data_IF_139368347096
#
_entry.id   IF_139368347096
#
_cell.length_a   1.000
_cell.length_b   1.000
_cell.length_c   1.000
_cell.angle_alpha   90.00
_cell.angle_beta   90.00
_cell.angle_gamma   90.00
#
_symmetry.space_group_name_H-M   'P 1'
#
loop_
_entity.id
_entity.type
_entity.pdbx_description
1 polymer ?
#
# COMPACT_ATOMS: atom_id res chain seq x y z
N UNK A 1 57.17 -16.25 19.18
CA UNK A 1 55.40 -16.48 19.00
C UNK A 1 55.30 -14.83 18.91
N UNK A 2 54.92 -14.54 17.80
CA UNK A 2 53.91 -12.98 17.50
C UNK A 2 53.10 -12.78 18.11
N UNK A 3 52.68 -11.79 18.98
CA UNK A 3 51.78 -11.51 19.82
C UNK A 3 51.07 -10.61 18.51
N UNK A 4 50.47 -10.75 17.89
CA UNK A 4 49.12 -9.88 17.11
C UNK A 4 48.59 -9.10 18.28
N UNK A 5 48.04 -7.83 18.51
CA UNK A 5 47.51 -6.95 19.57
C UNK A 5 46.88 -6.63 18.14
N UNK A 6 45.10 -6.90 18.42
CA UNK A 6 44.30 -6.93 17.59
C UNK A 6 43.43 -5.31 18.81
N UNK A 7 43.47 -4.15 17.27
CA UNK A 7 42.74 -2.71 17.65
C UNK A 7 41.45 -3.45 18.08
N UNK A 8 40.93 -3.20 19.25
CA UNK A 8 39.70 -3.01 18.60
C UNK A 8 38.95 -1.64 18.78
N UNK A 9 38.87 -1.25 17.87
CA UNK A 9 37.76 0.20 17.44
C UNK A 9 36.82 0.08 17.97
N UNK A 10 36.69 0.93 19.60
CA UNK A 10 34.86 1.18 19.96
C UNK A 10 34.73 2.05 19.69
N UNK A 11 33.35 1.72 18.92
CA UNK A 11 32.84 3.53 18.91
C UNK A 11 32.36 3.70 19.88
N UNK A 12 32.31 4.05 20.41
CA UNK A 12 31.68 5.37 21.91
C UNK A 12 30.35 5.39 20.94
N UNK A 13 28.92 5.21 21.08
CA UNK A 13 28.02 5.89 20.33
C UNK A 13 27.25 5.87 22.03
N UNK A 14 27.99 7.91 21.56
CA UNK A 14 27.31 8.57 22.87
C UNK A 14 25.26 8.40 22.93
N UNK A 15 24.95 7.67 24.04
CA UNK A 15 23.18 7.48 24.26
C UNK A 15 22.84 8.73 24.12
N UNK A 16 21.68 9.42 23.08
CA UNK A 16 20.65 10.51 23.76
C UNK A 16 19.45 9.58 24.11
N UNK A 17 19.32 9.84 25.31
CA UNK A 17 17.83 9.53 25.89
C UNK A 17 16.77 10.53 24.53
N UNK A 18 15.85 9.60 24.25
CA UNK A 18 14.49 10.44 23.65
C UNK A 18 14.85 11.57 22.93
N UNK A 19 15.36 11.58 21.41
CA UNK A 19 13.90 12.52 20.94
C UNK A 19 12.99 11.63 19.81
N UNK A 20 11.76 12.21 20.80
CA UNK A 20 10.70 11.97 19.49
C UNK A 20 11.07 12.33 18.26
N UNK A 21 10.70 11.20 16.71
CA UNK A 21 11.18 12.47 15.54
C UNK A 21 11.13 13.42 15.19
N UNK A 22 11.93 14.53 15.81
CA UNK A 22 11.57 15.80 16.04
C UNK A 22 10.53 16.29 14.39
N UNK A 23 10.32 17.55 14.45
CA UNK A 23 9.41 18.37 13.27
C UNK A 23 10.76 18.07 11.93
N UNK A 24 11.62 18.01 11.79
CA UNK A 24 12.52 17.39 11.03
C UNK A 24 12.68 15.83 10.67
N UNK A 25 13.13 15.93 9.42
CA UNK A 25 13.13 15.16 8.16
C UNK A 25 14.27 14.11 9.23
N UNK A 26 13.99 12.65 9.19
CA UNK A 26 14.89 12.13 9.74
C UNK A 26 15.73 10.87 8.75
N UNK A 27 16.86 10.18 9.27
CA UNK A 27 17.27 9.54 8.32
C UNK A 27 17.20 8.23 8.84
N UNK A 28 16.23 7.75 8.19
CA UNK A 28 15.42 5.76 8.33
C UNK A 28 16.52 5.00 8.38
N UNK A 29 17.34 4.77 6.99
CA UNK A 29 18.04 4.01 6.86
C UNK A 29 19.33 4.63 5.48
N UNK A 30 20.34 4.24 5.80
CA UNK A 30 21.32 4.47 4.71
C UNK A 30 21.77 2.94 3.50
N UNK A 31 21.40 3.11 2.21
CA UNK A 31 21.51 1.95 1.60
C UNK A 31 22.62 1.58 0.87
N UNK A 32 23.08 0.28 0.45
CA UNK A 32 23.98 0.18 -0.28
C UNK A 32 23.68 0.47 -1.49
N UNK A 33 24.63 0.98 -3.00
CA UNK A 33 24.36 0.65 -4.10
C UNK A 33 23.54 -0.24 -4.78
N UNK A 34 22.58 -0.04 -5.25
CA UNK A 34 21.49 -0.68 -6.07
C UNK A 34 20.61 -1.59 -5.69
N UNK A 35 20.47 -1.26 -3.94
CA UNK A 35 18.91 -1.89 -3.35
C UNK A 35 18.04 -0.55 -3.79
N UNK A 36 16.55 -1.26 -4.56
CA UNK A 36 15.62 -0.12 -4.81
C UNK A 36 14.62 -0.67 -3.53
N UNK A 37 14.14 0.57 -2.96
CA UNK A 37 13.18 0.06 -2.05
C UNK A 37 11.91 0.54 -2.58
N UNK A 38 10.83 -0.63 -2.25
CA UNK A 38 9.89 -0.74 -3.20
C UNK A 38 8.84 -0.33 -2.33
N UNK A 39 9.22 -0.75 -0.82
CA UNK A 39 7.95 -0.82 0.14
C UNK A 39 8.01 -0.80 1.38
N UNK A 40 6.78 -0.51 2.33
CA UNK A 40 7.62 -0.26 4.05
C UNK A 40 6.49 -0.75 4.89
N UNK A 41 6.61 -1.09 5.92
CA UNK A 41 6.10 -1.93 7.39
C UNK A 41 6.18 -1.11 8.43
N UNK A 42 5.22 -0.80 9.30
CA UNK A 42 5.42 -0.64 10.74
C UNK A 42 4.53 -1.92 11.64
N UNK A 43 5.56 -2.36 12.66
CA UNK A 43 5.07 -2.85 13.27
C UNK A 43 5.14 -2.21 14.76
N UNK A 44 3.81 -2.18 15.20
CA UNK A 44 4.22 -1.73 16.97
C UNK A 44 4.14 -1.95 18.20
N UNK A 45 4.44 -3.24 18.07
CA UNK A 45 4.10 -4.42 18.29
C UNK A 45 5.85 -4.90 19.17
N UNK A 46 6.95 -4.36 18.14
CA UNK A 46 7.67 -4.31 18.10
C UNK A 46 8.73 -3.17 17.90
N UNK A 47 7.82 -2.13 17.53
CA UNK A 47 8.21 -0.51 17.75
C UNK A 47 9.54 -1.13 16.19
N UNK A 48 9.66 -1.72 15.65
CA UNK A 48 9.81 -2.25 14.07
C UNK A 48 9.39 -1.36 12.34
N UNK A 49 10.80 -0.83 11.89
CA UNK A 49 10.42 -0.94 10.50
C UNK A 49 10.88 -1.74 9.67
N UNK A 50 9.84 -2.47 8.75
CA UNK A 50 10.75 -3.65 7.96
C UNK A 50 10.69 -2.52 6.33
N UNK A 51 11.84 -2.40 5.70
CA UNK A 51 12.10 -1.53 4.55
C UNK A 51 11.87 -3.35 3.49
N UNK A 52 11.18 -3.01 2.30
CA UNK A 52 11.49 -3.98 1.30
C UNK A 52 11.22 -3.26 -0.01
N UNK A 53 12.44 -3.99 -1.01
CA UNK A 53 12.53 -3.33 -2.15
C UNK A 53 13.53 -4.98 -3.07
N UNK A 54 13.78 -4.21 -4.18
CA UNK A 54 14.35 -5.08 -5.30
C UNK A 54 15.79 -4.53 -5.17
N UNK A 55 16.69 -5.99 -5.15
CA UNK A 55 18.31 -5.43 -5.82
C UNK A 55 17.75 -5.37 -7.76
N UNK A 56 18.80 -4.47 -7.79
CA UNK A 56 19.66 -4.27 -9.27
C UNK A 56 20.04 -4.85 -9.85
N UNK A 57 20.06 -5.16 -11.24
CA UNK A 57 20.92 -6.17 -12.10
C UNK A 57 19.94 -7.69 -11.65
N UNK A 58 19.75 -8.07 -10.70
CA UNK A 58 19.43 -9.44 -10.45
C UNK A 58 17.48 -9.40 -10.35
N UNK A 59 16.97 -10.89 -10.03
CA UNK A 59 15.55 -11.11 -9.97
C UNK A 59 15.65 -11.25 -8.32
N UNK A 60 15.92 -10.71 -7.68
CA UNK A 60 16.19 -10.99 -5.81
C UNK A 60 15.85 -9.54 -5.41
N UNK A 61 14.48 -9.99 -4.25
CA UNK A 61 14.03 -8.87 -3.22
C UNK A 61 14.99 -8.60 -2.22
N UNK A 62 15.15 -8.21 -1.35
CA UNK A 62 15.52 -7.78 0.28
C UNK A 62 14.76 -7.37 0.83
N UNK A 63 14.65 -7.87 2.46
CA UNK A 63 14.15 -7.19 3.81
C UNK A 63 15.04 -6.58 4.31
N UNK A 64 14.95 -5.76 5.23
CA UNK A 64 15.28 -5.14 6.27
C UNK A 64 14.60 -4.93 7.13
N UNK A 65 15.32 -5.04 8.71
CA UNK A 65 14.24 -4.65 9.92
C UNK A 65 15.22 -4.31 10.65
N UNK A 66 14.83 -2.81 10.75
CA UNK A 66 15.29 -1.88 11.41
C UNK A 66 14.67 -1.13 12.53
N UNK A 67 15.18 -0.89 13.95
CA UNK A 67 13.89 -0.06 14.86
C UNK A 67 14.84 1.11 15.17
N UNK A 68 14.37 2.06 15.48
CA UNK A 68 14.82 3.63 16.09
C UNK A 68 16.29 4.05 15.10
N UNK A 69 16.08 3.57 14.00
CA UNK A 69 17.00 3.90 12.83
C UNK A 69 18.12 3.20 12.48
N UNK A 70 18.04 2.19 13.59
CA UNK A 70 19.51 0.86 13.87
C UNK A 70 19.03 -0.02 13.10
N UNK A 71 19.89 -0.89 12.47
CA UNK A 71 20.10 -1.89 11.77
C UNK A 71 20.03 -3.00 12.67
N UNK A 72 18.76 -3.82 12.39
CA UNK A 72 18.60 -5.55 12.88
C UNK A 72 18.98 -6.25 12.62
N UNK A 73 18.66 -6.80 11.25
CA UNK A 73 18.86 -7.64 10.28
C UNK A 73 18.49 -7.78 8.93
N UNK A 74 18.95 -8.39 8.25
CA UNK A 74 18.46 -8.30 6.59
C UNK A 74 18.19 -9.41 6.15
N UNK A 75 17.36 -9.72 5.34
CA UNK A 75 16.87 -10.92 4.70
C UNK A 75 16.89 -11.00 2.96
N UNK A 76 17.86 -11.56 2.33
CA UNK A 76 17.59 -11.74 0.64
C UNK A 76 16.99 -12.76 0.53
N UNK A 77 15.96 -12.46 -0.46
CA UNK A 77 14.97 -13.00 -0.97
C UNK A 77 15.22 -13.58 -2.51
N UNK A 78 16.06 -14.71 -2.99
CA UNK A 78 16.02 -15.08 -4.15
C UNK A 78 14.99 -15.17 -4.93
N UNK A 79 15.22 -14.92 -6.39
CA UNK A 79 14.27 -15.31 -7.34
C UNK A 79 12.60 -14.69 -6.82
N UNK A 80 12.89 -13.81 -6.84
CA UNK A 80 11.38 -12.86 -6.57
C UNK A 80 11.95 -11.50 -6.68
N UNK A 81 10.96 -10.62 -7.28
CA UNK A 81 10.46 -9.36 -7.46
C UNK A 81 9.30 -9.15 -6.45
N UNK A 82 9.18 -7.82 -5.36
CA UNK A 82 8.83 -7.38 -4.63
C UNK A 82 7.94 -6.30 -4.44
N UNK A 83 6.68 -6.74 -4.45
CA UNK A 83 5.75 -5.60 -5.16
C UNK A 83 4.99 -4.10 -4.06
N UNK A 84 4.58 -5.54 -2.56
CA UNK A 84 4.10 -4.62 -1.37
C UNK A 84 4.67 -5.46 -0.53
N UNK A 85 4.45 -4.66 0.78
CA UNK A 85 4.79 -5.76 2.56
C UNK A 85 3.78 -4.98 2.83
N UNK A 86 3.01 -6.18 4.30
CA UNK A 86 2.14 -5.95 5.52
C UNK A 86 2.72 -6.64 6.55
N UNK A 87 2.71 -6.49 7.98
CA UNK A 87 2.61 -7.20 8.29
C UNK A 87 1.41 -7.43 9.66
N UNK A 88 1.60 -8.31 10.30
CA UNK A 88 -0.02 -8.31 11.05
C UNK A 88 0.30 -7.95 12.46
N UNK A 89 -0.78 -8.36 13.54
CA UNK A 89 -0.86 -8.03 14.76
C UNK A 89 0.16 -9.44 15.93
N UNK A 90 0.66 -9.94 15.27
CA UNK A 90 1.54 -11.09 15.65
C UNK A 90 2.66 -10.75 15.15
N UNK A 91 3.28 -10.00 14.63
CA UNK A 91 4.48 -9.57 13.99
C UNK A 91 4.98 -10.17 13.30
N UNK A 92 3.75 -11.00 11.93
CA UNK A 92 4.56 -11.84 10.86
C UNK A 92 4.27 -10.67 10.27
N UNK A 93 4.91 -11.07 8.76
CA UNK A 93 5.66 -10.23 7.82
C UNK A 93 5.39 -10.91 6.38
N UNK A 94 4.36 -10.59 5.25
CA UNK A 94 3.86 -10.75 4.48
C UNK A 94 4.46 -9.95 3.29
N UNK A 95 4.88 -10.90 2.43
CA UNK A 95 5.47 -10.15 1.27
C UNK A 95 4.65 -10.51 -0.15
N UNK A 96 4.04 -9.77 -0.94
CA UNK A 96 3.34 -10.07 -2.25
C UNK A 96 4.50 -9.18 -3.17
N UNK A 97 4.45 -10.47 -4.09
CA UNK A 97 5.19 -10.46 -5.90
C UNK A 97 5.26 -11.45 -6.46
N UNK A 98 6.12 -11.43 -7.58
CA UNK A 98 6.51 -11.96 -8.65
C UNK A 98 7.80 -12.70 -8.44
N UNK A 99 7.37 -14.40 -8.83
CA UNK A 99 8.82 -15.05 -9.38
C UNK A 99 9.38 -14.87 -10.98
N UNK A 100 10.83 -15.29 -10.84
CA UNK A 100 11.10 -15.59 -11.99
C UNK A 100 10.54 -15.76 -13.30
N UNK A 101 9.66 -16.66 -13.31
CA UNK A 101 8.70 -17.53 -14.07
C UNK A 101 7.44 -16.16 -14.32
N UNK A 102 6.87 -15.74 -13.75
CA UNK A 102 6.06 -14.68 -13.70
C UNK A 102 4.74 -14.99 -12.57
N UNK A 103 4.94 -15.80 -12.11
CA UNK A 103 4.13 -16.57 -10.98
C UNK A 103 3.89 -15.58 -10.17
N UNK A 104 2.69 -15.22 -9.79
CA UNK A 104 2.18 -14.30 -8.31
C UNK A 104 2.80 -15.47 -7.02
N UNK A 105 3.57 -14.82 -6.31
CA UNK A 105 4.04 -15.53 -4.93
C UNK A 105 3.62 -14.12 -3.71
N UNK A 106 2.93 -15.30 -2.79
CA UNK A 106 3.07 -14.32 -1.31
C UNK A 106 3.80 -15.68 -0.73
N UNK A 107 4.60 -14.58 0.72
CA UNK A 107 5.72 -15.12 1.17
C UNK A 107 4.73 -14.87 2.88
N UNK A 108 5.12 -15.78 3.47
CA UNK A 108 4.98 -15.38 4.88
C UNK A 108 5.96 -15.57 6.01
N UNK A 109 6.64 -14.76 6.37
CA UNK A 109 8.21 -14.60 7.72
C UNK A 109 7.64 -14.13 8.66
N UNK A 110 8.30 -14.75 9.83
CA UNK A 110 8.62 -14.06 11.36
C UNK A 110 9.22 -12.73 11.39
N UNK A 111 8.67 -12.28 12.49
CA UNK A 111 9.56 -10.88 12.83
C UNK A 111 10.94 -10.86 12.80
N UNK A 112 11.52 -11.95 12.92
CA UNK A 112 12.94 -12.28 12.63
C UNK A 112 13.35 -12.29 11.60
N UNK A 113 12.83 -12.24 10.12
CA UNK A 113 12.77 -12.35 8.66
C UNK A 113 13.38 -14.06 8.80
N UNK A 114 12.22 -14.64 8.68
CA UNK A 114 12.63 -16.26 9.23
C UNK A 114 11.13 -16.88 8.23
N UNK A 115 11.48 -17.51 7.09
CA UNK A 115 10.79 -18.13 6.49
C UNK A 115 9.73 -19.06 6.54
N UNK A 116 8.83 -19.05 6.72
CA UNK A 116 7.00 -20.04 7.50
C UNK A 116 6.72 -20.76 6.06
N UNK A 117 6.21 -20.24 5.25
CA UNK A 117 5.97 -20.65 4.25
C UNK A 117 5.61 -19.65 2.71
N UNK A 118 5.33 -20.47 1.39
CA UNK A 118 5.23 -19.13 0.55
C UNK A 118 4.70 -20.46 -0.31
N UNK A 119 3.64 -19.72 -0.65
CA UNK A 119 3.06 -20.01 -2.09
C UNK A 119 2.59 -19.46 -3.37
N UNK A 120 2.10 -20.17 -4.53
CA UNK A 120 1.80 -19.37 -5.33
C UNK A 120 0.17 -19.23 -5.93
N UNK A 121 0.27 -18.25 -6.29
CA UNK A 121 -1.40 -17.52 -6.41
C UNK A 121 -2.27 -17.79 -7.83
N UNK A 122 -2.87 -18.43 -8.20
CA UNK A 122 -2.63 -18.80 -9.66
C UNK A 122 -4.58 -18.52 -10.22
N UNK A 123 -5.08 -18.11 -10.62
CA UNK A 123 -6.32 -17.45 -11.29
C UNK A 123 -6.57 -18.60 -12.47
N UNK A 124 -5.67 -17.80 -13.54
CA UNK A 124 -5.37 -18.15 -14.66
C UNK A 124 -3.80 -18.02 -15.58
N UNK A 125 -3.40 -18.19 -16.71
CA UNK A 125 -2.13 -17.66 -17.39
C UNK A 125 -1.52 -16.63 -17.30
N UNK A 126 -2.71 -15.63 -17.18
CA UNK A 126 -2.24 -13.94 -17.20
C UNK A 126 -2.94 -13.26 -16.00
N UNK A 127 -2.82 -13.56 -14.55
CA UNK A 127 -2.93 -13.11 -13.61
C UNK A 127 -2.35 -11.89 -13.08
N UNK A 128 -2.72 -10.41 -12.52
CA UNK A 128 -1.64 -9.90 -11.92
C UNK A 128 -2.66 -9.38 -10.65
N UNK A 129 -2.03 -9.92 -9.64
CA UNK A 129 -2.11 -9.21 -8.55
C UNK A 129 -2.07 -7.80 -8.16
N UNK A 130 -3.27 -6.76 -7.15
CA UNK A 130 -3.19 -5.76 -7.12
C UNK A 130 -3.20 -5.14 -5.32
N UNK A 131 -3.55 -5.84 -4.43
CA UNK A 131 -3.28 -5.50 -3.50
C UNK A 131 -4.05 -6.92 -2.66
N UNK A 132 -3.71 -6.95 -1.26
CA UNK A 132 -4.17 -7.39 -0.32
C UNK A 132 -3.92 -6.86 1.18
N UNK A 133 -4.89 -7.57 2.16
CA UNK A 133 -5.18 -7.12 3.31
C UNK A 133 -5.13 -8.65 4.17
N UNK A 134 -4.58 -8.28 6.20
CA UNK A 134 -4.43 -9.80 6.71
C UNK A 134 -4.86 -9.09 8.24
N UNK A 135 -5.86 -10.34 8.35
CA UNK A 135 -6.59 -9.80 9.53
C UNK A 135 -6.12 -10.82 10.75
N UNK A 136 -6.63 -10.49 11.96
CA UNK A 136 -6.43 -10.88 12.90
C UNK A 136 -6.16 -12.93 13.32
N UNK A 137 -6.69 -13.44 12.77
CA UNK A 137 -6.92 -14.87 12.23
C UNK A 137 -5.42 -15.33 11.64
N UNK A 138 -5.00 -14.46 10.92
CA UNK A 138 -3.84 -14.23 10.20
C UNK A 138 -4.22 -14.60 8.54
N UNK A 139 -5.31 -14.73 8.92
CA UNK A 139 -5.87 -15.06 7.05
C UNK A 139 -5.29 -14.13 6.36
N UNK A 140 -5.11 -13.75 4.90
CA UNK A 140 -4.84 -13.45 3.95
C UNK A 140 -5.97 -13.34 3.05
N UNK A 141 -6.09 -12.12 2.53
CA UNK A 141 -7.13 -12.01 1.48
C UNK A 141 -6.21 -11.11 0.39
N UNK A 142 -6.76 -11.73 -0.79
CA UNK A 142 -5.83 -11.17 -2.17
C UNK A 142 -6.62 -11.30 -3.32
N UNK A 143 -6.91 -9.70 -3.44
CA UNK A 143 -7.75 -9.64 -5.32
C UNK A 143 -6.49 -9.25 -6.07
N UNK A 144 -7.23 -9.39 -7.22
CA UNK A 144 -6.52 -9.30 -8.72
C UNK A 144 -7.14 -9.62 -9.73
N UNK A 145 -6.92 -10.02 -11.20
CA UNK A 145 -7.59 -9.44 -12.15
C UNK A 145 -7.08 -10.19 -13.15
N UNK A 146 -7.25 -11.14 -14.27
CA UNK A 146 -7.30 -11.83 -15.42
C UNK A 146 -6.98 -10.74 -16.83
N UNK A 147 -5.91 -10.97 -17.80
CA UNK A 147 -5.88 -9.98 -18.60
C UNK A 147 -6.35 -10.92 -19.74
N UNK A 148 -7.42 -12.41 -19.69
CA UNK A 148 -7.79 -13.26 -20.45
C UNK A 148 -8.97 -12.37 -21.00
N UNK A 149 -9.65 -12.45 -22.14
CA UNK A 149 -10.58 -11.98 -22.85
C UNK A 149 -12.07 -12.70 -22.33
N UNK A 150 -11.87 -12.44 -21.14
CA UNK A 150 -13.64 -12.23 -20.46
C UNK A 150 -14.27 -11.45 -20.48
N UNK A 151 -15.29 -11.39 -19.82
CA UNK A 151 -16.67 -10.10 -19.40
C UNK A 151 -15.76 -9.87 -18.12
N UNK A 152 -15.72 -10.72 -17.13
CA UNK A 152 -15.26 -10.66 -15.94
C UNK A 152 -13.72 -11.16 -15.42
N UNK A 153 -12.57 -10.94 -14.97
CA UNK A 153 -11.89 -10.89 -15.11
C UNK A 153 -11.22 -10.93 -13.23
N UNK A 154 -12.02 -10.27 -12.68
CA UNK A 154 -11.56 -9.77 -11.04
C UNK A 154 -11.86 -11.11 -10.25
N UNK A 155 -10.50 -11.64 -9.16
CA UNK A 155 -10.65 -12.39 -8.40
C UNK A 155 -10.02 -12.15 -7.30
N UNK A 156 -10.72 -12.37 -6.28
CA UNK A 156 -9.99 -12.66 -5.18
C UNK A 156 -9.84 -14.64 -3.70
N UNK A 157 -9.04 -14.13 -3.29
CA UNK A 157 -8.42 -15.60 -2.77
C UNK A 157 -7.98 -15.38 -1.21
N UNK A 158 -8.60 -16.14 -0.62
CA UNK A 158 -8.52 -16.20 1.21
C UNK A 158 -7.23 -17.33 1.06
N UNK A 159 -6.45 -17.26 2.09
CA UNK A 159 -5.28 -17.89 2.69
C UNK A 159 -5.45 -18.19 4.04
N UNK A 160 -5.42 -19.59 4.67
CA UNK A 160 -5.37 -19.61 6.33
C UNK A 160 -3.67 -18.79 6.37
N UNK A 161 -3.96 -18.74 7.98
CA UNK A 161 -2.43 -18.88 8.54
C UNK A 161 -0.88 -19.69 7.94
N UNK A 162 -1.16 -20.99 7.93
CA UNK A 162 -0.33 -21.76 7.19
C UNK A 162 0.06 -22.16 5.92
N UNK A 163 -0.54 -20.90 5.21
CA UNK A 163 -0.53 -20.64 3.77
C UNK A 163 -1.62 -22.17 2.64
N UNK A 164 -2.61 -22.50 3.44
CA UNK A 164 -3.34 -23.18 2.41
C UNK A 164 -4.27 -22.05 2.09
N UNK A 165 -4.55 -22.20 0.74
CA UNK A 165 -5.86 -21.86 0.11
C UNK A 165 -7.13 -22.04 0.59
N UNK A 166 -8.14 -21.37 1.09
CA UNK A 166 -9.49 -21.76 1.86
C UNK A 166 -10.27 -21.22 1.08
N UNK A 167 -10.47 -20.73 0.09
CA UNK A 167 -11.40 -19.79 -0.97
C UNK A 167 -11.08 -19.14 -1.57
N UNK A 168 -11.46 -19.09 -2.63
CA UNK A 168 -11.14 -18.35 -4.36
C UNK A 168 -12.56 -17.97 -5.06
N UNK A 169 -12.76 -17.14 -5.19
CA UNK A 169 -14.13 -16.54 -6.51
C UNK A 169 -13.32 -15.70 -7.37
N UNK A 170 -14.14 -15.91 -8.48
CA UNK A 170 -14.45 -14.36 -9.58
C UNK A 170 -15.17 -13.87 -9.06
N UNK A 171 -15.24 -12.63 -9.10
CA UNK A 171 -16.23 -11.57 -8.94
C UNK A 171 -16.66 -11.34 -10.01
N UNK A 172 -18.10 -11.50 -10.10
CA UNK A 172 -19.12 -10.36 -11.04
C UNK A 172 -19.18 -9.16 -10.36
N UNK A 173 -18.11 -8.08 -10.51
CA UNK A 173 -18.48 -6.91 -10.33
C UNK A 173 -18.67 -6.26 -11.79
N UNK A 174 -18.29 -6.12 -12.81
CA UNK A 174 -18.83 -5.70 -14.05
C UNK A 174 -18.14 -6.27 -15.27
N UNK A 175 -18.43 -5.69 -16.52
CA UNK A 175 -17.70 -5.65 -17.46
C UNK A 175 -15.95 -5.45 -17.45
N UNK A 176 -14.93 -5.94 -17.76
CA UNK A 176 -13.36 -5.77 -17.57
C UNK A 176 -12.76 -4.81 -16.35
N UNK A 177 -12.90 -4.98 -15.31
CA UNK A 177 -12.37 -5.08 -14.20
C UNK A 177 -11.42 -5.06 -13.41
N UNK A 178 -11.16 -3.88 -12.95
CA UNK A 178 -9.24 -4.09 -12.25
C UNK A 178 -9.58 -3.50 -10.87
N UNK A 179 -9.65 -4.27 -10.33
CA UNK A 179 -9.47 -4.01 -8.28
C UNK A 179 -8.20 -3.40 -8.59
N UNK A 180 -7.83 -2.36 -7.16
CA UNK A 180 -7.15 -1.95 -7.12
C UNK A 180 -6.27 -1.78 -5.64
N UNK A 181 -7.48 -1.61 -5.18
CA UNK A 181 -7.64 -1.84 -3.36
C UNK A 181 -8.67 -2.76 -2.57
N UNK A 182 -7.94 -3.26 -1.12
CA UNK A 182 -8.97 -4.18 -0.56
C UNK A 182 -8.62 -3.44 0.95
N UNK A 183 -9.93 -3.82 1.38
CA UNK A 183 -9.59 -3.83 3.21
C UNK A 183 -10.85 -4.79 3.92
N UNK A 184 -10.70 -5.27 4.91
CA UNK A 184 -11.61 -6.04 5.78
C UNK A 184 -12.11 -5.24 6.71
N UNK A 185 -13.30 -4.82 7.08
CA UNK A 185 -14.00 -4.47 8.37
C UNK A 185 -13.89 -5.35 9.32
N UNK A 186 -14.54 -4.58 10.32
CA UNK A 186 -14.24 -5.16 12.14
C UNK A 186 -15.45 -6.48 11.67
N UNK A 187 -16.85 -6.61 11.06
CA UNK A 187 -17.47 -7.86 11.00
C UNK A 187 -16.46 -8.78 9.92
N UNK A 188 -15.38 -8.73 9.66
CA UNK A 188 -14.90 -9.47 8.39
C UNK A 188 -15.75 -9.52 7.11
N UNK A 189 -16.37 -8.30 6.99
CA UNK A 189 -16.70 -8.44 5.67
C UNK A 189 -15.67 -7.08 4.79
N UNK A 190 -15.63 -7.30 3.33
CA UNK A 190 -14.44 -7.40 2.25
C UNK A 190 -15.27 -5.69 1.43
N UNK A 191 -14.33 -4.88 1.18
CA UNK A 191 -14.76 -3.90 0.66
C UNK A 191 -13.73 -3.73 -0.49
N UNK A 192 -14.12 -3.42 -1.71
CA UNK A 192 -12.63 -3.60 -2.74
C UNK A 192 -13.26 -2.37 -3.89
N UNK A 193 -12.73 -1.45 -4.62
CA UNK A 193 -12.50 -0.31 -5.05
C UNK A 193 -11.54 -0.66 -6.45
N UNK A 194 -12.34 -0.10 -7.44
CA UNK A 194 -11.18 -0.31 -8.86
C UNK A 194 -11.54 0.68 -9.78
N UNK A 195 -11.62 0.01 -11.20
CA UNK A 195 -12.38 0.40 -12.22
C UNK A 195 -13.06 -0.61 -12.69
N UNK A 196 -13.95 -0.19 -13.45
CA UNK A 196 -14.93 -1.14 -14.11
C UNK A 196 -14.96 -0.20 -16.11
N UNK A 197 -14.85 -1.10 -16.78
CA UNK A 197 -15.12 -0.48 -18.43
C UNK A 197 -16.43 -1.21 -18.99
N UNK A 198 -17.60 -0.52 -19.54
CA UNK A 198 -18.30 -0.82 -19.98
C UNK A 198 -18.31 -0.16 -21.67
N UNK A 199 -18.40 1.63 -21.37
CA UNK A 199 -18.36 2.33 -22.38
C UNK A 199 -17.02 3.24 -22.03
N UNK A 200 -17.03 3.57 -21.12
CA UNK A 200 -15.26 4.53 -20.45
C UNK A 200 -15.21 3.66 -19.07
N UNK A 201 -14.49 3.96 -18.70
CA UNK A 201 -13.95 3.33 -17.17
C UNK A 201 -14.75 4.22 -15.98
N UNK A 202 -15.45 3.70 -15.04
CA UNK A 202 -16.32 4.01 -13.86
C UNK A 202 -15.49 3.32 -12.68
N UNK A 203 -15.70 4.61 -11.39
CA UNK A 203 -15.46 3.18 -10.52
C UNK A 203 -16.53 2.77 -9.70
N UNK A 204 -15.89 1.89 -9.43
CA UNK A 204 -16.32 0.57 -8.23
C UNK A 204 -16.48 0.57 -7.17
N UNK A 205 -17.37 0.79 -6.57
CA UNK A 205 -17.04 0.07 -5.00
C UNK A 205 -17.77 -1.23 -4.68
N UNK A 206 -17.21 -2.42 -4.22
CA UNK A 206 -17.96 -3.44 -4.19
C UNK A 206 -17.78 -3.68 -2.37
N UNK A 207 -19.54 -3.98 -1.58
CA UNK A 207 -18.80 -4.83 -0.28
C UNK A 207 -19.18 -6.06 -0.59
N UNK A 208 -18.83 -6.91 0.60
CA UNK A 208 -18.33 -8.40 0.21
C UNK A 208 -18.44 -8.85 1.51
N UNK A 209 -19.39 -10.55 1.59
CA UNK A 209 -19.44 -10.82 3.26
C UNK A 209 -18.17 -11.48 2.94
N UNK A 210 -17.51 -12.38 4.65
CA UNK A 210 -16.64 -13.01 4.89
C UNK A 210 -16.31 -13.62 3.44
N UNK A 211 -17.32 -14.44 2.99
CA UNK A 211 -17.84 -15.72 2.29
C UNK A 211 -17.30 -15.50 0.79
N UNK A 212 -16.97 -14.10 0.26
CA UNK A 212 -17.33 -13.44 -0.62
C UNK A 212 -18.87 -13.39 -1.69
N UNK A 213 -19.39 -13.28 -0.61
CA UNK A 213 -20.60 -12.75 -1.38
C UNK A 213 -21.03 -11.32 -1.67
N UNK A 214 -21.48 -11.00 -2.87
CA UNK A 214 -21.74 -9.92 -3.16
C UNK A 214 -22.88 -9.14 -1.99
N UNK A 215 -22.99 -7.99 -0.91
CA UNK A 215 -24.00 -7.70 -0.54
C UNK A 215 -24.31 -6.85 -1.16
N UNK A 216 -23.57 -5.61 -1.82
CA UNK A 216 -23.93 -4.54 -2.65
C UNK A 216 -22.51 -4.12 -3.90
N UNK A 217 -22.81 -3.32 -4.93
CA UNK A 217 -21.92 -3.32 -5.78
C UNK A 217 -22.47 -1.58 -6.13
N UNK A 218 -21.66 -0.82 -5.80
CA UNK A 218 -22.22 0.53 -6.77
C UNK A 218 -21.45 1.43 -7.40
N UNK A 219 -21.52 1.90 -8.55
CA UNK A 219 -20.62 2.38 -9.80
C UNK A 219 -21.03 3.84 -9.90
N UNK A 220 -19.90 4.64 -9.53
CA UNK A 220 -20.00 6.02 -10.11
C UNK A 220 -19.32 6.32 -11.73
N UNK A 221 -20.07 6.65 -12.70
CA UNK A 221 -20.40 7.35 -13.85
C UNK A 221 -20.86 8.67 -13.95
N UNK A 222 -19.86 9.90 -13.67
CA UNK A 222 -19.62 11.08 -13.78
C UNK A 222 -20.46 11.46 -15.72
N UNK A 223 -20.99 10.83 -15.81
CA UNK A 223 -21.46 10.90 -17.47
C UNK A 223 -20.78 10.69 -18.23
N UNK A 224 -19.84 9.55 -18.35
CA UNK A 224 -18.80 8.99 -19.70
C UNK A 224 -17.58 9.73 -19.44
N UNK A 225 -17.34 10.26 -18.30
CA UNK A 225 -16.08 10.62 -17.58
C UNK A 225 -14.81 9.53 -17.54
N UNK A 226 -14.12 9.61 -17.53
CA UNK A 226 -12.73 8.55 -17.24
C UNK A 226 -12.65 8.89 -15.97
N UNK A 227 -12.63 7.37 -15.31
CA UNK A 227 -13.64 7.62 -13.47
C UNK A 227 -12.10 6.19 -13.40
N UNK A 228 -11.62 6.18 -12.19
CA UNK A 228 -10.54 4.79 -11.96
C UNK A 228 -10.59 5.42 -9.92
N UNK A 229 -11.13 4.06 -9.40
CA UNK A 229 -11.07 4.21 -8.22
C UNK A 229 -9.30 3.53 -7.36
N UNK A 230 -8.32 4.21 -6.61
CA UNK A 230 -7.37 3.96 -6.27
C UNK A 230 -6.76 3.66 -4.86
N UNK A 231 -7.82 3.83 -4.00
CA UNK A 231 -7.32 3.80 -2.62
C UNK A 231 -8.70 3.43 -1.69
N UNK A 232 -9.09 2.79 -0.79
CA UNK A 232 -9.81 2.70 0.44
C UNK A 232 -9.51 2.95 1.79
N UNK A 233 -10.24 3.76 2.76
CA UNK A 233 -9.70 3.31 4.11
C UNK A 233 -11.18 3.43 4.98
N UNK A 234 -10.47 2.91 5.65
CA UNK A 234 -11.53 2.49 6.91
C UNK A 234 -11.89 4.00 8.13
N UNK A 235 -13.34 3.97 8.37
CA UNK A 235 -13.38 5.12 9.28
C UNK A 235 -14.60 4.79 9.78
N UNK A 236 -14.31 4.46 11.16
CA UNK A 236 -15.63 4.16 12.27
C UNK A 236 -16.83 3.37 11.49
N UNK A 237 -15.85 1.97 10.91
CA UNK A 237 -17.25 1.41 10.13
C UNK A 237 -17.14 2.00 8.68
N UNK A 238 -17.50 2.91 8.08
CA UNK A 238 -17.65 3.80 7.13
C UNK A 238 -16.48 3.34 6.34
N UNK A 239 -17.19 3.50 4.83
CA UNK A 239 -15.74 3.52 4.28
C UNK A 239 -15.69 4.50 3.29
N UNK A 240 -14.61 4.94 3.00
CA UNK A 240 -14.09 5.98 2.06
C UNK A 240 -13.57 5.30 0.69
N UNK A 241 -14.04 5.62 -0.52
CA UNK A 241 -13.11 5.25 -1.63
C UNK A 241 -12.57 6.40 -1.80
N UNK A 242 -11.15 6.73 -2.53
CA UNK A 242 -10.70 7.67 -3.44
C UNK A 242 -10.41 7.34 -4.69
N UNK A 243 -10.28 8.40 -5.91
CA UNK A 243 -10.19 7.82 -7.32
C UNK A 243 -10.05 9.08 -8.28
N UNK A 244 -9.68 8.85 -8.86
CA UNK A 244 -9.84 10.29 -10.11
C UNK A 244 -11.05 10.49 -10.80
N UNK A 245 -11.56 11.51 -11.45
CA UNK A 245 -12.48 11.64 -12.18
C UNK A 245 -12.38 12.76 -13.63
N UNK A 246 -12.15 12.88 -14.26
CA UNK A 246 -12.10 13.77 -15.42
C UNK A 246 -12.50 13.19 -16.92
N UNK A 247 -12.72 14.40 -17.39
CA UNK A 247 -13.55 14.32 -18.86
C UNK A 247 -13.07 13.65 -20.25
N UNK A 248 -12.94 12.86 -21.09
CA UNK A 248 -12.23 12.15 -21.79
C UNK A 248 -11.40 13.56 -22.56
N UNK A 249 -10.26 13.02 -22.81
CA UNK A 249 -9.47 14.20 -23.93
C UNK A 249 -9.14 15.81 -23.60
N UNK A 250 -9.37 15.92 -22.13
CA UNK A 250 -9.05 17.17 -21.48
C UNK A 250 -7.82 16.72 -20.31
N UNK A 251 -7.57 15.76 -20.40
CA UNK A 251 -6.20 15.26 -19.90
C UNK A 251 -6.16 16.02 -18.47
N UNK A 252 -7.40 16.61 -17.59
CA UNK A 252 -7.56 16.95 -16.07
C UNK A 252 -8.29 16.37 -15.62
N UNK A 253 -7.85 16.01 -14.37
CA UNK A 253 -8.73 14.75 -13.26
C UNK A 253 -8.67 15.45 -12.43
N UNK A 254 -9.54 15.65 -11.79
CA UNK A 254 -10.25 16.30 -10.47
C UNK A 254 -10.21 14.36 -9.19
N UNK A 255 -9.68 14.85 -8.23
CA UNK A 255 -9.60 13.60 -7.20
C UNK A 255 -10.98 13.69 -6.74
N UNK A 256 -11.41 12.12 -6.71
CA UNK A 256 -13.03 12.58 -5.75
C UNK A 256 -12.77 11.18 -4.88
N UNK A 257 -13.51 11.73 -3.90
CA UNK A 257 -13.97 10.90 -2.94
C UNK A 257 -15.34 10.68 -2.56
N UNK A 258 -15.39 8.99 -2.27
CA UNK A 258 -16.72 8.79 -2.58
C UNK A 258 -17.21 7.83 -0.77
N UNK A 259 -17.86 8.42 -0.32
CA UNK A 259 -17.98 7.88 0.90
C UNK A 259 -19.16 6.69 1.46
N UNK A 260 -19.26 5.81 2.16
CA UNK A 260 -19.82 4.70 1.98
C UNK A 260 -20.41 4.67 3.40
N UNK A 261 -21.78 4.63 4.14
CA UNK A 261 -22.34 4.35 5.64
C UNK A 261 -22.13 2.92 5.97
N UNK A 262 -21.32 2.52 7.14
CA UNK A 262 -21.65 1.11 7.63
C UNK A 262 -23.28 0.82 7.81
N UNK A 263 -23.87 1.64 8.06
CA UNK A 263 -24.96 1.59 7.94
C UNK A 263 -26.54 1.55 7.34
N UNK A 264 -25.89 2.71 6.20
CA UNK A 264 -26.57 2.74 5.33
C UNK A 264 -25.80 3.13 3.66
N UNK A 265 -26.69 2.43 2.27
CA UNK A 265 -25.85 2.95 1.20
C UNK A 265 -25.52 4.29 1.11
N UNK A 266 -24.77 4.69 0.01
CA UNK A 266 -24.12 5.81 -0.21
C UNK A 266 -24.69 7.12 0.88
N UNK A 267 -23.77 7.28 1.40
CA UNK A 267 -23.88 8.32 2.41
C UNK A 267 -23.27 10.10 1.52
N UNK A 268 -22.30 10.07 0.80
CA UNK A 268 -21.76 11.71 0.55
C UNK A 268 -20.34 11.47 -0.79
N UNK A 269 -20.54 12.72 -1.76
CA UNK A 269 -19.48 12.88 -2.61
C UNK A 269 -18.74 14.12 -2.50
N UNK A 270 -17.29 13.78 -2.65
CA UNK A 270 -16.53 15.37 -2.47
C UNK A 270 -15.91 15.45 -3.94
N UNK A 271 -15.54 16.28 -4.73
CA UNK A 271 -14.31 16.62 -5.67
C UNK A 271 -13.51 17.65 -5.49
N UNK A 272 -12.19 17.17 -5.24
CA UNK A 272 -11.49 18.47 -5.14
C UNK A 272 -10.25 18.40 -6.37
N UNK A 273 -10.37 19.94 -6.64
CA UNK A 273 -8.67 20.09 -7.68
C UNK A 273 -7.58 20.81 -6.29
N UNK A 274 -6.39 20.11 -6.47
CA UNK A 274 -5.61 20.44 -5.77
C UNK A 274 -3.94 20.93 -6.26
N UNK A 275 -4.26 20.36 -7.57
CA UNK A 275 -2.61 21.15 -8.24
C UNK A 275 -3.28 22.09 -9.59
N UNK A 276 -4.41 22.04 -10.17
CA UNK A 276 -5.01 22.65 -11.16
C UNK A 276 -4.77 21.94 -12.32
N UNK A 277 -3.96 20.93 -11.83
CA UNK A 277 -3.50 19.40 -13.25
C UNK A 277 -3.91 18.00 -13.25
N UNK A 278 -3.54 17.67 -13.26
CA UNK A 278 -4.25 15.98 -13.55
C UNK A 278 -4.16 15.05 -11.76
N UNK A 279 -4.87 14.89 -11.14
CA UNK A 279 -4.99 15.30 -9.33
C UNK A 279 -5.12 13.48 -9.18
N UNK A 280 -4.05 12.31 -9.19
CA UNK A 280 -4.23 11.24 -8.84
C UNK A 280 -3.66 10.49 -7.41
N UNK A 281 -4.83 10.27 -6.25
CA UNK A 281 -4.05 10.02 -4.92
C UNK A 281 -3.70 8.31 -5.37
N UNK A 282 -2.27 8.60 -5.12
CA UNK A 282 -1.18 7.06 -4.76
C UNK A 282 -1.87 6.45 -3.32
N UNK A 283 -2.23 7.53 -2.61
CA UNK A 283 -2.19 6.63 -1.26
C UNK A 283 -3.19 7.57 -0.34
N UNK A 284 -4.36 7.00 0.47
CA UNK A 284 -5.01 8.26 1.18
C UNK A 284 -4.50 7.13 2.34
N UNK A 285 -4.75 8.48 3.88
CA UNK A 285 -4.28 7.66 5.08
C UNK A 285 -4.67 7.89 6.08
N UNK A 286 -5.77 7.65 7.01
CA UNK A 286 -6.59 8.38 8.22
C UNK A 286 -5.50 8.66 9.21
N UNK A 287 -5.93 9.53 10.31
CA UNK A 287 -5.30 9.50 11.27
C UNK A 287 -5.95 10.66 12.47
N UNK A 288 -6.61 10.49 13.46
CA UNK A 288 -7.28 11.36 14.05
C UNK A 288 -8.50 11.89 13.24
N UNK A 289 -8.69 13.00 13.21
CA UNK A 289 -9.98 13.14 12.35
C UNK A 289 -9.35 14.24 10.68
N UNK A 290 -8.08 13.84 10.42
CA UNK A 290 -7.32 14.02 9.37
C UNK A 290 -7.01 13.04 8.40
N UNK A 291 -6.87 13.72 7.48
CA UNK A 291 -6.11 12.34 5.68
C UNK A 291 -5.24 13.22 5.76
N UNK A 292 -4.30 12.36 4.93
CA UNK A 292 -2.82 12.48 4.79
C UNK A 292 -2.65 11.64 3.46
N UNK A 293 -2.33 12.62 2.11
CA UNK A 293 -2.03 12.12 0.77
C UNK A 293 -1.22 11.69 0.02
N UNK A 294 -0.78 10.92 -0.85
CA UNK A 294 0.37 11.10 -1.78
C UNK A 294 -0.53 11.49 -3.28
N UNK A 295 -0.07 12.80 -3.45
CA UNK A 295 -0.83 13.06 -5.03
C UNK A 295 -0.18 13.11 -5.65
N UNK A 296 -0.38 12.72 -7.29
CA UNK A 296 0.32 12.43 -7.91
C UNK A 296 -0.12 13.43 -9.44
N UNK A 297 0.33 14.85 -9.79
CA UNK A 297 -0.27 15.86 -11.01
C UNK A 297 0.19 15.03 -12.23
N UNK A 298 -0.09 13.55 -12.78
CA UNK A 298 0.11 13.42 -13.95
C UNK A 298 0.35 13.68 -15.08
N UNK A 299 -0.43 15.73 -14.91
CA UNK A 299 0.21 16.10 -16.20
C UNK A 299 1.21 16.88 -16.24
N UNK A 300 1.67 17.25 -15.06
CA UNK A 300 3.20 18.20 -14.67
C UNK A 300 4.09 16.98 -14.20
N UNK A 301 3.52 15.76 -14.03
CA UNK A 301 4.55 15.11 -13.25
C UNK A 301 5.31 15.30 -12.03
N UNK A 302 4.54 16.30 -11.43
CA UNK A 302 4.59 16.74 -10.11
C UNK A 302 4.06 15.88 -8.63
N UNK A 303 4.90 15.43 -7.60
CA UNK A 303 3.84 15.10 -6.53
C UNK A 303 3.54 15.86 -5.48
N UNK A 304 2.92 15.91 -4.31
CA UNK A 304 2.64 16.05 -2.90
C UNK A 304 1.93 15.51 -1.89
N UNK A 305 2.78 15.72 -0.67
CA UNK A 305 1.94 15.22 0.13
C UNK A 305 1.12 16.49 0.74
N UNK A 306 0.13 15.74 1.01
CA UNK A 306 -1.64 16.48 1.54
C UNK A 306 -1.64 16.21 2.29
N UNK A 307 -1.91 17.23 3.54
CA UNK A 307 -2.57 17.22 4.78
C UNK A 307 -4.12 18.09 4.81
N UNK A 308 -5.55 17.01 4.95
CA UNK A 308 -6.86 16.99 4.73
C UNK A 308 -7.40 17.19 5.72
N UNK A 309 -8.47 18.29 5.72
CA UNK A 309 -9.43 17.92 7.23
C UNK A 309 -10.73 16.56 6.91
N UNK A 310 -11.34 16.57 7.66
CA UNK A 310 -12.51 15.71 7.52
C UNK A 310 -13.21 16.07 6.26
N UNK A 311 -13.73 16.53 5.80
CA UNK A 311 -14.44 17.43 4.54
C UNK A 311 -12.91 17.25 2.97
N UNK A 312 -12.11 16.96 3.26
CA UNK A 312 -10.72 16.76 1.92
C UNK A 312 -10.83 18.14 1.75
N UNK A 313 -11.03 19.53 2.56
CA UNK A 313 -10.21 20.51 2.59
C UNK A 313 -8.56 20.61 2.81
N UNK A 314 -7.88 21.41 2.14
CA UNK A 314 -6.38 20.90 2.12
C UNK A 314 -6.31 21.95 3.41
N UNK A 315 -5.09 21.66 4.20
CA UNK A 315 -5.09 21.73 5.30
C UNK A 315 -3.57 22.53 5.48
N UNK A 316 -2.81 21.58 4.30
CA UNK A 316 -1.53 21.48 4.18
C UNK A 316 -1.11 20.93 2.75
N UNK A 317 -0.39 21.35 2.00
CA UNK A 317 0.50 20.84 0.65
C UNK A 317 1.60 21.37 0.88
N UNK A 318 2.26 20.19 0.67
CA UNK A 318 3.65 20.64 0.54
C UNK A 318 4.26 19.40 -1.23
N UNK A 319 5.45 20.18 -2.09
CA UNK A 319 6.01 19.74 -3.48
C UNK A 319 6.62 18.61 -2.79
N UNK A 320 6.59 17.76 -2.87
CA UNK A 320 7.73 16.49 -2.66
C UNK A 320 9.21 16.86 -3.81
N UNK A 321 10.07 17.00 -3.61
CA UNK A 321 11.46 17.73 -4.01
C UNK A 321 11.90 16.86 -4.85
N UNK A 322 12.84 17.24 -6.01
CA UNK A 322 13.04 16.99 -6.86
C UNK A 322 14.22 15.64 -6.46
N UNK A 323 14.04 14.69 -7.13
CA UNK A 323 14.80 13.13 -6.35
C UNK A 323 14.26 12.67 -5.12
N UNK A 324 13.51 13.01 -4.61
CA UNK A 324 12.62 11.93 -3.80
C UNK A 324 11.54 11.43 -4.36
N UNK A 325 11.68 10.51 -4.01
CA UNK A 325 10.56 9.30 -4.29
C UNK A 325 9.88 9.01 -3.23
N UNK A 326 8.58 9.27 -3.18
CA UNK A 326 7.30 8.57 -1.67
C UNK A 326 7.51 7.25 -1.82
N UNK A 327 7.48 6.69 -0.56
CA UNK A 327 7.24 4.94 -0.99
C UNK A 327 5.96 4.78 0.07
N UNK A 328 5.82 5.38 1.12
CA UNK A 328 4.35 5.41 2.61
C UNK A 328 4.16 6.41 3.16
N UNK A 329 2.66 6.65 3.30
CA UNK A 329 2.88 7.54 4.34
C UNK A 329 2.27 6.16 5.43
N UNK A 330 2.50 6.13 6.75
CA UNK A 330 1.97 5.18 7.90
C UNK A 330 1.83 6.29 9.18
N UNK A 331 0.82 5.47 9.83
CA UNK A 331 0.67 6.34 11.29
C UNK A 331 1.78 5.30 12.37
N UNK A 332 2.39 6.04 12.91
CA UNK A 332 3.45 5.60 14.23
C UNK A 332 2.69 5.84 15.48
N UNK A 333 2.08 5.52 16.09
CA UNK A 333 1.67 6.06 17.65
C UNK A 333 0.77 7.20 16.90
N UNK A 334 0.27 8.64 17.70
CA UNK A 334 -0.14 9.19 17.24
C UNK A 334 0.17 9.93 16.52
N UNK A 335 1.13 10.22 15.47
CA UNK A 335 1.51 11.09 14.42
C UNK A 335 1.63 10.05 12.98
N UNK A 336 1.55 10.83 12.06
CA UNK A 336 1.51 10.31 10.82
C UNK A 336 2.69 11.13 9.75
N UNK A 337 3.61 9.89 9.58
CA UNK A 337 4.92 10.33 9.10
C UNK A 337 4.86 9.75 7.30
N UNK A 338 5.18 10.52 6.12
CA UNK A 338 5.65 9.63 5.10
C UNK A 338 7.04 9.28 5.12
N UNK A 339 7.09 8.13 4.66
CA UNK A 339 8.93 7.71 4.04
C UNK A 339 9.27 7.75 2.67
N UNK A 340 10.33 8.05 2.29
CA UNK A 340 10.34 8.33 0.95
C UNK A 340 11.95 8.08 0.83
N UNK A 341 12.33 7.75 -0.49
CA UNK A 341 13.70 7.45 -0.63
C UNK A 341 14.69 8.76 -1.30
N UNK A 342 15.80 9.08 -1.38
CA UNK A 342 16.62 9.99 -1.87
C UNK A 342 18.05 9.46 -2.14
N UNK A 343 17.96 9.51 -3.07
CA UNK A 343 19.27 8.12 -4.07
C UNK A 343 19.26 7.29 -3.03
N UNK A 344 20.68 6.89 -2.55
CA UNK A 344 20.25 5.79 -1.40
C UNK A 344 19.85 5.74 -0.05
N UNK A 345 19.45 7.04 -0.06
CA UNK A 345 19.33 7.13 1.83
C UNK A 345 17.28 7.01 1.90
N UNK A 346 17.07 6.37 3.00
CA UNK A 346 15.70 6.38 3.10
C UNK A 346 14.86 7.34 4.51
N UNK A 347 14.64 8.20 4.08
CA UNK A 347 14.11 9.70 5.41
C UNK A 347 12.60 9.41 5.36
N UNK A 348 12.47 9.31 6.93
CA UNK A 348 11.06 9.54 7.11
C UNK A 348 11.01 10.70 8.10
N UNK A 349 10.00 11.50 7.80
CA UNK A 349 9.24 12.39 7.59
C UNK A 349 8.17 12.63 8.92
N UNK A 350 7.90 13.63 9.67
CA UNK A 350 6.21 14.36 9.93
C UNK A 350 5.49 15.00 9.17
N UNK A 351 4.60 14.40 8.81
CA UNK A 351 3.44 15.12 7.83
C UNK A 351 3.02 16.06 8.86
N UNK A 352 2.91 16.28 9.84
CA UNK A 352 2.57 17.80 10.72
C UNK A 352 1.17 17.65 11.08
#
# INVERSE_FOLDING_TARGET
MKLIVSFLVFAILVFSSFSAFSSEQSILYELENGYIVTDVSFDSNTDSIYLAGNLEGDNSSFIIKSKEGQFLREQTIENFKLSKILNDNFSNIYLLGISNEGDNILIKLTSSLSKRWEIKIINSSRDILSSFTVNDKQEVTVVGYSTNKRESDSFIVKIDRNGNIISKKVLDVGPYERPYDILEDYEGNFYITGESKNKNYDIFVCKLTKDFDILWIDFYDNNNWEDGGLCLELIDGDVVATGYSGKEGWYVFDTVFLRYSSESNTSNFTRKSFSNGSDWIRQLKRNGDQYYAILWDILTGKEYYLKLDYYFDTLNKQEIGEGETPIRIMNIGDETYTVFAKENTIYIKDLG
#
